data_IF_006703174639
#
_entry.id   IF_006703174639
#
_cell.length_a   1.000
_cell.length_b   1.000
_cell.length_c   1.000
_cell.angle_alpha   90.00
_cell.angle_beta   90.00
_cell.angle_gamma   90.00
#
_symmetry.space_group_name_H-M   'P 1'
#
loop_
_entity.id
_entity.type
_entity.pdbx_description
1 polymer ?
#
# COMPACT_ATOMS: atom_id res chain seq x y z
N UNK A 1 2.63 -17.16 0.34
CA UNK A 1 1.15 -16.22 1.31
C UNK A 1 0.58 -17.65 2.18
N UNK A 2 0.72 -17.17 3.83
CA UNK A 2 -0.05 -18.21 4.45
C UNK A 2 -1.58 -17.12 4.84
N UNK A 3 -2.40 -17.37 4.60
CA UNK A 3 -3.66 -16.61 5.11
C UNK A 3 -4.06 -17.01 5.89
N UNK A 4 -3.55 -18.19 6.93
CA UNK A 4 -4.23 -18.54 7.84
C UNK A 4 -3.50 -17.77 9.17
N UNK A 5 -1.92 -17.56 8.97
CA UNK A 5 -1.01 -16.83 10.04
C UNK A 5 -1.77 -15.25 9.92
N UNK A 6 -1.85 -14.95 8.97
CA UNK A 6 -2.28 -13.77 8.49
C UNK A 6 -3.43 -12.99 9.48
N UNK A 7 -4.55 -14.54 9.30
CA UNK A 7 -5.89 -14.35 9.96
C UNK A 7 -5.98 -14.63 11.91
N UNK A 8 -4.74 -15.43 12.21
CA UNK A 8 -4.22 -15.35 13.51
C UNK A 8 -4.05 -14.00 13.38
N UNK A 9 -2.60 -13.16 13.15
CA UNK A 9 -2.22 -11.95 13.84
C UNK A 9 -3.16 -10.89 13.61
N UNK A 10 -4.59 -10.61 12.58
CA UNK A 10 -5.64 -9.52 12.55
C UNK A 10 -6.13 -9.93 14.18
N UNK A 11 -6.57 -11.15 14.40
CA UNK A 11 -7.59 -11.22 15.34
C UNK A 11 -6.65 -10.91 16.69
N UNK A 12 -5.53 -11.48 16.92
CA UNK A 12 -4.21 -11.30 17.76
C UNK A 12 -4.08 -9.09 17.92
N UNK A 13 -4.06 -8.33 16.75
CA UNK A 13 -3.70 -7.04 16.82
C UNK A 13 -4.87 -6.39 17.03
N UNK A 14 -6.59 -7.12 16.35
CA UNK A 14 -7.78 -6.15 16.76
C UNK A 14 -7.93 -6.36 18.56
N UNK A 15 -7.60 -7.91 19.15
CA UNK A 15 -7.82 -8.32 20.39
C UNK A 15 -6.91 -7.05 21.01
N UNK A 16 -5.89 -6.67 20.68
CA UNK A 16 -5.12 -5.73 21.66
C UNK A 16 -5.51 -4.29 21.81
N UNK A 17 -5.83 -3.96 20.39
CA UNK A 17 -6.77 -2.85 20.13
C UNK A 17 -8.25 -3.02 20.82
N UNK A 18 -8.85 -3.31 21.06
CA UNK A 18 -10.20 -3.43 22.00
C UNK A 18 -9.94 -3.09 23.72
N UNK A 19 -9.02 -3.83 24.20
CA UNK A 19 -8.32 -3.75 25.54
C UNK A 19 -7.58 -2.14 25.70
N UNK A 20 -7.46 -1.50 24.51
CA UNK A 20 -6.81 0.02 24.76
C UNK A 20 -7.46 1.07 24.55
N UNK A 21 -8.73 0.70 24.13
CA UNK A 21 -9.47 2.24 23.30
C UNK A 21 -9.45 2.28 21.68
N UNK A 22 -10.80 2.69 20.80
CA UNK A 22 -10.13 3.02 19.60
C UNK A 22 -9.66 4.21 19.29
N UNK A 23 -8.66 4.18 19.05
CA UNK A 23 -7.58 5.62 18.80
C UNK A 23 -6.66 6.68 19.88
N UNK A 24 -6.09 5.43 21.12
CA UNK A 24 -5.82 5.39 22.18
C UNK A 24 -3.84 5.27 21.60
N UNK A 25 -4.23 4.17 20.69
CA UNK A 25 -3.07 3.69 20.24
C UNK A 25 -2.01 4.34 19.18
N UNK A 26 -1.03 4.82 19.43
CA UNK A 26 0.09 4.93 18.52
C UNK A 26 0.51 4.16 17.64
N UNK A 27 0.46 3.10 17.32
CA UNK A 27 0.23 1.81 16.19
C UNK A 27 -1.67 1.39 16.06
N UNK A 28 -1.39 0.98 14.60
CA UNK A 28 -2.93 0.83 14.00
C UNK A 28 -2.91 -0.41 14.26
N UNK A 29 -4.16 -1.26 13.88
CA UNK A 29 -4.35 -2.36 14.14
C UNK A 29 -4.18 -3.03 12.88
N UNK A 30 -4.36 -2.31 11.87
CA UNK A 30 -3.46 -2.86 10.21
C UNK A 30 -2.08 -3.13 10.26
N UNK A 31 -1.42 -1.85 11.27
CA UNK A 31 0.34 -1.85 11.08
C UNK A 31 0.40 -2.85 12.26
N UNK A 32 0.04 -3.33 13.59
CA UNK A 32 0.24 -4.08 13.81
C UNK A 32 0.17 -5.81 13.32
N UNK A 33 -1.38 -5.89 12.82
CA UNK A 33 -1.27 -7.21 12.13
C UNK A 33 -0.16 -7.63 11.41
N UNK A 34 0.35 -6.44 10.52
CA UNK A 34 1.08 -6.88 9.54
C UNK A 34 2.67 -7.54 9.82
N UNK A 35 2.88 -6.11 11.19
CA UNK A 35 4.26 -6.84 12.14
C UNK A 35 4.12 -8.15 11.88
N UNK A 36 2.97 -8.56 13.09
CA UNK A 36 3.12 -10.04 13.56
C UNK A 36 3.02 -10.98 12.58
N UNK A 37 2.42 -10.80 11.38
CA UNK A 37 2.35 -11.46 10.22
C UNK A 37 3.96 -12.03 9.68
N UNK A 38 4.60 -10.82 9.57
CA UNK A 38 5.80 -10.59 8.74
C UNK A 38 6.78 -11.43 9.85
N UNK A 39 6.77 -10.89 11.36
CA UNK A 39 7.68 -11.39 12.22
C UNK A 39 6.83 -11.42 13.56
N UNK A 40 6.70 -12.87 13.84
CA UNK A 40 5.80 -13.19 14.73
C UNK A 40 6.47 -13.29 16.54
N UNK A 41 8.39 -13.06 16.05
CA UNK A 41 9.06 -13.06 17.45
C UNK A 41 8.67 -11.63 17.53
N UNK A 42 9.05 -11.12 19.01
CA UNK A 42 8.57 -9.50 19.83
C UNK A 42 9.89 -9.35 19.70
N UNK A 43 11.13 -9.96 19.71
CA UNK A 43 12.85 -9.47 19.50
C UNK A 43 13.33 -9.00 18.41
N UNK A 44 12.81 -9.23 17.32
CA UNK A 44 12.78 -8.77 15.74
C UNK A 44 12.00 -7.27 15.73
N UNK A 45 11.20 -7.13 15.89
CA UNK A 45 10.19 -6.04 15.99
C UNK A 45 10.77 -4.68 16.55
N UNK A 46 10.30 -3.14 16.32
CA UNK A 46 10.92 -1.97 16.48
C UNK A 46 12.22 -1.95 17.19
N UNK A 47 13.40 -2.51 16.41
CA UNK A 47 14.40 -2.52 16.22
C UNK A 47 15.33 -0.85 16.33
N UNK A 48 16.46 -0.71 16.92
CA UNK A 48 17.17 0.27 16.77
C UNK A 48 18.05 -0.10 16.03
N UNK A 49 18.05 0.42 13.99
CA UNK A 49 19.49 0.41 13.14
C UNK A 49 19.61 2.00 12.36
N UNK A 50 20.90 1.88 12.66
CA UNK A 50 21.31 3.24 12.00
C UNK A 50 20.59 4.92 12.49
N UNK A 51 20.10 4.94 14.01
CA UNK A 51 19.85 5.98 14.10
C UNK A 51 18.07 5.90 13.91
N UNK A 52 17.59 4.78 13.05
CA UNK A 52 16.53 5.12 13.37
C UNK A 52 15.30 3.68 14.16
N UNK A 53 13.95 3.37 14.22
CA UNK A 53 13.34 2.39 14.36
C UNK A 53 12.94 1.76 13.67
N UNK A 54 13.23 1.01 13.22
CA UNK A 54 12.82 -0.25 12.22
C UNK A 54 11.43 -1.27 12.47
N UNK A 55 10.87 -1.31 11.59
CA UNK A 55 9.40 -2.19 12.21
C UNK A 55 9.93 -3.38 12.30
N UNK A 56 10.86 -4.55 11.59
CA UNK A 56 11.49 -5.55 11.62
C UNK A 56 12.33 -5.35 11.18
N UNK A 57 13.18 -6.10 12.10
CA UNK A 57 14.98 -6.86 11.73
C UNK A 57 14.84 -7.84 11.87
N UNK A 58 15.17 -9.29 11.18
CA UNK A 58 15.40 -10.15 10.74
C UNK A 58 17.07 -10.93 10.07
N UNK A 59 17.19 -11.95 9.90
CA UNK A 59 17.78 -12.60 9.03
C UNK A 59 17.64 -11.74 7.54
N UNK A 60 15.85 -12.09 7.22
CA UNK A 60 16.13 -11.74 5.52
C UNK A 60 16.59 -10.01 5.29
N UNK A 61 16.17 -9.07 6.53
CA UNK A 61 16.96 -7.67 6.72
C UNK A 61 15.91 -6.98 7.24
N UNK A 62 15.59 -5.68 6.76
CA UNK A 62 14.97 -4.95 7.18
C UNK A 62 13.27 -4.88 6.53
N UNK A 63 12.20 -4.95 7.21
CA UNK A 63 10.55 -4.75 7.11
C UNK A 63 10.42 -3.65 7.28
N UNK A 64 9.85 -2.41 6.16
CA UNK A 64 9.59 -1.37 6.73
C UNK A 64 7.96 -1.52 6.65
N UNK A 65 6.46 -1.07 6.64
CA UNK A 65 5.17 -1.76 6.65
C UNK A 65 4.66 -0.26 6.70
N UNK A 66 4.47 0.81 5.59
CA UNK A 66 3.55 1.63 5.48
C UNK A 66 2.16 1.78 4.97
N UNK A 67 1.61 2.51 6.08
CA UNK A 67 0.30 2.65 5.29
C UNK A 67 -0.32 4.17 4.71
N UNK A 68 0.82 4.95 5.07
CA UNK A 68 0.76 6.40 3.64
C UNK A 68 1.96 6.94 4.19
N UNK A 69 1.97 8.07 3.40
CA UNK A 69 3.06 9.16 3.44
C UNK A 69 4.30 9.11 3.27
N UNK A 70 4.70 8.02 2.38
CA UNK A 70 5.98 8.07 2.02
C UNK A 70 7.18 8.74 1.47
N UNK A 71 6.79 10.02 1.09
CA UNK A 71 7.57 11.15 1.11
C UNK A 71 7.99 11.31 2.53
N UNK A 72 7.64 11.12 4.06
CA UNK A 72 8.03 11.32 5.52
C UNK A 72 9.09 10.13 5.31
N UNK A 73 9.22 9.15 4.77
CA UNK A 73 9.58 7.84 5.11
C UNK A 73 10.81 7.57 4.30
N UNK A 74 11.06 8.50 2.87
CA UNK A 74 12.17 8.77 1.94
C UNK A 74 13.43 8.91 2.62
N UNK A 75 13.72 9.55 3.64
CA UNK A 75 14.73 9.98 4.23
C UNK A 75 15.65 8.44 4.72
N UNK A 76 14.16 7.99 5.71
CA UNK A 76 14.69 6.82 6.27
C UNK A 76 15.32 5.66 5.43
N UNK A 77 14.39 5.38 4.24
CA UNK A 77 14.58 4.54 3.53
C UNK A 77 15.69 4.92 2.91
N UNK A 78 16.02 5.95 2.53
CA UNK A 78 17.49 5.92 2.14
C UNK A 78 18.82 5.67 2.52
N UNK A 79 18.81 6.31 4.02
CA UNK A 79 19.69 6.06 4.61
C UNK A 79 19.94 4.31 5.40
N UNK A 80 19.38 3.62 5.17
CA UNK A 80 18.85 2.23 5.53
C UNK A 80 19.41 1.72 4.31
N UNK A 81 18.89 2.26 2.79
CA UNK A 81 19.66 1.38 1.98
C UNK A 81 20.56 1.11 1.59
N UNK A 82 21.81 1.88 2.26
CA UNK A 82 22.98 2.26 2.39
C UNK A 82 23.58 1.05 2.39
N UNK A 83 23.30 0.74 3.61
CA UNK A 83 24.42 -0.88 4.78
C UNK A 83 23.18 -1.94 4.27
N UNK A 84 22.08 -1.90 4.26
CA UNK A 84 20.71 -3.04 4.38
C UNK A 84 19.80 -3.14 2.92
N UNK A 85 20.08 -4.27 3.19
CA UNK A 85 18.20 -5.01 2.27
C UNK A 85 17.22 -4.36 3.11
N UNK A 86 16.15 -3.85 2.34
CA UNK A 86 14.72 -3.06 3.12
C UNK A 86 13.82 -3.82 2.41
N UNK A 87 13.26 -3.97 2.73
CA UNK A 87 11.70 -4.78 2.51
C UNK A 87 10.42 -3.80 2.50
N UNK A 88 9.76 -2.84 1.69
CA UNK A 88 8.62 -1.90 2.02
C UNK A 88 7.28 -2.47 1.70
N UNK A 89 6.82 -2.76 2.47
CA UNK A 89 5.49 -3.36 2.77
C UNK A 89 4.69 -1.93 2.99
N UNK A 90 3.72 -2.26 1.51
CA UNK A 90 2.49 -1.45 1.52
C UNK A 90 1.33 -2.27 1.40
N UNK A 91 0.26 -1.95 2.24
CA UNK A 91 -1.09 -2.65 2.19
C UNK A 91 -1.97 -2.06 1.54
N UNK A 92 -2.78 -3.02 0.76
CA UNK A 92 -4.30 -2.10 -0.18
C UNK A 92 -4.86 -2.53 0.34
N UNK A 93 -6.18 -2.00 0.46
CA UNK A 93 -7.70 -2.21 0.81
C UNK A 93 -8.16 -2.88 -0.33
N UNK A 94 -7.92 -4.05 -1.17
CA UNK A 94 -8.45 -3.84 -2.29
C UNK A 94 -9.87 -4.57 -2.03
N UNK A 95 -10.75 -5.00 -0.73
CA UNK A 95 -11.66 -5.54 -0.39
C UNK A 95 -11.91 -4.00 1.01
N UNK A 96 -12.60 -3.61 0.92
CA UNK A 96 -13.00 -2.88 2.03
C UNK A 96 -14.35 -2.87 2.42
N UNK A 97 -14.85 -3.13 3.59
CA UNK A 97 -16.27 -2.83 3.95
C UNK A 97 -15.95 -1.16 5.11
N UNK A 98 -17.13 -0.55 5.17
CA UNK A 98 -17.32 0.70 5.47
C UNK A 98 -18.68 0.69 6.92
N UNK A 99 -17.86 0.91 7.86
CA UNK A 99 -18.77 1.47 8.97
C UNK A 99 -18.54 2.69 9.37
N UNK A 100 -19.91 3.14 9.65
CA UNK A 100 -20.02 4.65 10.32
C UNK A 100 -19.98 4.80 11.83
N UNK A 101 -19.47 4.86 12.90
CA UNK A 101 -19.59 5.15 14.01
C UNK A 101 -20.31 7.07 14.27
N UNK A 102 -21.47 6.66 15.16
CA UNK A 102 -21.92 8.24 15.40
C UNK A 102 -20.93 8.86 16.41
N UNK A 103 -20.42 9.75 16.44
CA UNK A 103 -19.28 10.50 16.99
C UNK A 103 -19.72 10.80 18.45
N UNK A 104 -21.06 10.93 19.05
CA UNK A 104 -21.91 11.69 20.07
C UNK A 104 -22.76 10.79 20.64
N UNK A 105 -23.10 9.19 20.44
CA UNK A 105 -23.66 8.05 20.72
C UNK A 105 -22.52 6.90 20.57
N UNK A 106 -21.38 6.84 20.07
CA UNK A 106 -20.48 5.76 19.34
C UNK A 106 -21.80 4.57 19.03
N UNK A 107 -23.07 4.63 18.39
CA UNK A 107 -23.37 3.85 17.70
C UNK A 107 -22.58 3.48 15.94
N UNK A 108 -22.44 2.12 15.83
CA UNK A 108 -22.32 1.79 14.83
C UNK A 108 -23.09 0.95 13.86
N UNK A 109 -23.16 1.71 12.75
CA UNK A 109 -24.04 1.22 11.46
C UNK A 109 -23.79 -0.43 10.81
N UNK A 110 -24.18 -0.85 10.46
CA UNK A 110 -24.29 -2.32 9.60
C UNK A 110 -23.31 -2.12 8.57
N UNK A 111 -22.79 -3.29 8.29
CA UNK A 111 -21.14 -3.40 7.19
C UNK A 111 -21.93 -3.18 6.18
N UNK A 112 -21.05 -2.17 5.61
CA UNK A 112 -21.26 -1.63 3.95
C UNK A 112 -20.75 -2.41 3.08
N UNK A 113 -20.02 -3.27 2.03
CA UNK A 113 -19.04 -3.64 0.94
C UNK A 113 -18.93 -1.82 0.33
N UNK A 114 -17.50 -1.60 0.13
CA UNK A 114 -17.54 -0.21 -0.72
C UNK A 114 -17.43 -0.76 -2.38
N UNK A 115 -18.09 -0.27 -3.13
CA UNK A 115 -17.84 -0.41 -4.45
C UNK A 115 -16.19 -0.24 -5.26
N UNK A 116 -15.85 0.29 -4.88
CA UNK A 116 -14.46 0.59 -4.82
C UNK A 116 -13.31 -0.72 -4.56
N UNK A 117 -12.84 -1.19 -5.68
CA UNK A 117 -11.99 -1.99 -5.77
C UNK A 117 -10.57 -1.70 -6.00
N UNK A 118 -9.25 -1.67 -5.52
CA UNK A 118 -8.89 -1.59 -5.39
C UNK A 118 -7.78 -2.06 -6.06
N UNK A 119 -6.69 -1.65 -7.47
CA UNK A 119 -5.74 -2.57 -8.00
C UNK A 119 -4.35 -2.34 -7.21
N UNK A 120 -3.35 -3.58 -7.49
CA UNK A 120 -2.02 -2.96 -6.79
C UNK A 120 -1.42 -1.89 -7.32
N UNK A 121 -1.95 -1.03 -8.51
CA UNK A 121 -1.57 0.15 -8.93
C UNK A 121 -1.67 1.27 -8.37
N UNK A 122 -2.86 0.86 -7.38
CA UNK A 122 -2.74 1.56 -6.33
C UNK A 122 -1.67 2.12 -5.29
N UNK A 123 -1.06 1.30 -5.36
CA UNK A 123 0.53 2.01 -4.76
C UNK A 123 1.56 2.72 -5.61
N UNK A 124 1.09 3.17 -6.64
CA UNK A 124 1.82 4.13 -7.72
C UNK A 124 1.90 5.36 -7.28
N UNK A 125 0.42 5.57 -6.40
CA UNK A 125 -0.04 6.86 -5.77
C UNK A 125 1.49 7.29 -4.38
N UNK A 126 1.62 6.18 -4.05
CA UNK A 126 2.71 6.37 -3.02
C UNK A 126 4.07 6.09 -3.11
N UNK A 127 4.20 5.43 -3.93
CA UNK A 127 5.73 4.93 -4.76
C UNK A 127 6.04 6.01 -5.53
N UNK A 128 5.19 6.83 -6.08
CA UNK A 128 5.43 7.96 -6.89
C UNK A 128 6.02 9.46 -5.84
N UNK A 129 5.95 9.12 -4.55
CA UNK A 129 7.12 10.05 -3.45
C UNK A 129 8.32 9.60 -3.27
N UNK A 130 8.70 7.77 -3.67
CA UNK A 130 9.83 7.69 -3.39
C UNK A 130 10.51 7.21 -4.96
N UNK A 131 10.08 7.54 -6.10
CA UNK A 131 10.60 7.24 -7.11
C UNK A 131 12.03 7.10 -7.48
N UNK A 132 12.79 8.11 -6.99
CA UNK A 132 14.12 7.88 -6.69
C UNK A 132 15.07 6.63 -6.23
N UNK A 133 14.32 6.10 -5.36
CA UNK A 133 14.81 4.69 -4.89
C UNK A 133 14.40 3.41 -4.89
N UNK A 134 13.55 3.54 -5.90
CA UNK A 134 12.49 2.10 -6.30
C UNK A 134 13.50 1.20 -7.08
N UNK A 135 14.67 1.69 -7.59
CA UNK A 135 15.39 1.03 -8.53
C UNK A 135 16.75 0.71 -7.62
N UNK A 136 17.11 1.26 -6.49
CA UNK A 136 17.87 0.56 -5.14
C UNK A 136 17.93 -1.32 -5.38
N UNK A 137 19.20 -1.83 -5.62
CA UNK A 137 19.45 -2.78 -5.87
C UNK A 137 19.22 -3.76 -4.07
N UNK A 138 18.92 -2.35 -3.46
CA UNK A 138 18.82 -3.33 -1.98
C UNK A 138 17.14 -3.07 -1.41
N UNK A 139 16.67 -2.58 -2.37
CA UNK A 139 15.07 -2.38 -1.98
C UNK A 139 13.96 -3.49 -2.68
N UNK A 140 13.51 -3.77 -2.18
CA UNK A 140 12.00 -4.77 -1.95
C UNK A 140 11.03 -4.12 -1.82
N UNK A 141 9.78 -4.10 -2.91
CA UNK A 141 8.53 -3.97 -2.47
C UNK A 141 7.70 -5.07 -2.16
N UNK A 142 6.98 -4.75 -1.28
CA UNK A 142 5.76 -6.25 -1.32
C UNK A 142 4.15 -5.12 -1.03
N UNK A 143 3.49 -5.85 -2.06
CA UNK A 143 1.88 -4.99 -1.95
C UNK A 143 0.92 -6.17 -1.14
N UNK A 144 0.60 -6.08 -0.22
CA UNK A 144 -0.13 -6.58 0.73
C UNK A 144 -2.32 -6.40 0.27
N UNK A 145 -2.32 -7.51 -0.30
CA UNK A 145 -3.58 -6.76 -0.82
C UNK A 145 -4.64 -7.27 0.25
N UNK A 146 -5.04 -6.44 0.91
CA UNK A 146 -6.14 -6.88 1.84
C UNK A 146 -7.43 -6.91 1.64
N UNK A 147 -8.18 -7.82 2.83
CA UNK A 147 -9.90 -7.44 3.22
C UNK A 147 -9.47 -6.69 4.42
N UNK A 148 -10.54 -5.77 4.60
CA UNK A 148 -10.38 -4.67 5.72
C UNK A 148 -11.56 -4.16 5.96
N UNK A 149 -12.20 -4.08 7.27
CA UNK A 149 -13.20 -2.98 7.92
C UNK A 149 -12.50 -1.62 8.08
N UNK A 150 -13.50 -0.08 7.11
CA UNK A 150 -13.01 1.15 7.35
C UNK A 150 -14.16 1.79 8.71
N UNK A 151 -13.45 1.87 9.57
CA UNK A 151 -14.58 2.77 10.29
C UNK A 151 -14.30 4.19 10.61
N UNK A 152 -15.42 4.68 10.17
CA UNK A 152 -15.32 6.35 9.79
C UNK A 152 -16.31 7.47 11.12
N UNK A 153 -15.75 8.12 11.24
CA UNK A 153 -16.84 9.03 12.09
C UNK A 153 -17.93 9.92 11.00
N UNK A 154 -19.52 10.02 11.65
CA UNK A 154 -20.32 10.48 11.14
C UNK A 154 -19.85 12.07 11.16
N UNK A 155 -19.08 12.53 11.08
CA UNK A 155 -18.68 13.77 11.28
C UNK A 155 -17.62 14.94 9.92
N UNK A 156 -18.31 14.50 8.79
CA UNK A 156 -18.19 15.13 7.60
C UNK A 156 -19.48 15.61 7.33
N UNK A 157 -19.50 16.41 5.81
CA UNK A 157 -20.43 17.11 5.69
C UNK A 157 -21.48 16.72 4.34
N UNK A 158 -22.76 17.89 4.44
CA UNK A 158 -23.78 17.13 3.74
C UNK A 158 -24.94 16.38 4.19
N UNK A 159 -26.00 16.17 4.56
CA UNK A 159 -27.06 15.58 4.96
C UNK A 159 -26.97 14.18 5.57
N UNK A 160 -25.92 13.47 5.27
CA UNK A 160 -26.04 12.21 5.89
C UNK A 160 -24.54 12.37 6.52
N UNK A 161 -23.59 13.54 6.87
CA UNK A 161 -22.11 13.40 7.54
C UNK A 161 -21.29 12.61 7.16
N UNK A 162 -21.73 11.81 5.77
CA UNK A 162 -20.38 11.40 5.08
C UNK A 162 -18.90 11.59 4.31
N UNK A 163 -19.29 12.90 3.56
CA UNK A 163 -18.29 13.54 2.99
C UNK A 163 -17.38 14.11 3.85
N UNK A 164 -16.43 13.93 3.25
CA UNK A 164 -14.24 14.06 3.31
C UNK A 164 -14.57 13.41 5.49
N UNK A 165 -15.51 12.79 5.90
CA UNK A 165 -15.49 12.00 6.86
C UNK A 165 -14.45 11.50 7.78
N UNK A 166 -13.78 11.53 8.35
CA UNK A 166 -12.75 11.68 8.85
C UNK A 166 -12.86 9.89 9.04
N UNK A 167 -11.84 9.15 9.27
CA UNK A 167 -11.27 7.84 9.01
C UNK A 167 -10.77 7.52 10.54
N UNK A 168 -11.53 6.83 11.47
CA UNK A 168 -10.98 6.32 12.55
C UNK A 168 -9.64 5.46 12.61
N UNK A 169 -10.22 4.49 12.01
CA UNK A 169 -9.52 3.06 12.12
C UNK A 169 -9.37 2.24 11.13
N UNK A 170 -8.74 0.97 10.84
CA UNK A 170 -8.86 -0.10 9.97
C UNK A 170 -8.43 -1.00 10.83
N UNK A 171 -9.23 -1.97 10.65
CA UNK A 171 -9.17 -3.27 10.99
C UNK A 171 -8.59 -4.32 9.94
N UNK A 172 -7.55 -5.16 9.24
CA UNK A 172 -7.41 -5.92 8.55
C UNK A 172 -8.55 -7.07 9.20
N UNK A 173 -9.40 -7.76 7.92
CA UNK A 173 -9.67 -9.14 8.09
C UNK A 173 -9.26 -10.47 7.43
N UNK A 174 -9.12 -10.26 6.49
CA UNK A 174 -7.82 -11.24 5.26
C UNK A 174 -6.82 -10.68 4.82
N UNK A 175 -5.98 -11.61 4.00
CA UNK A 175 -4.70 -11.47 3.32
C UNK A 175 -4.87 -11.93 1.82
N UNK A 176 -5.32 -11.37 0.98
CA UNK A 176 -6.28 -11.89 -0.45
C UNK A 176 -4.83 -12.09 -0.74
N UNK A 177 -3.91 -11.62 -1.37
CA UNK A 177 -2.72 -11.69 -1.78
C UNK A 177 -1.34 -10.84 -1.63
N UNK A 178 -0.23 -11.38 -2.10
CA UNK A 178 0.97 -10.79 -1.90
C UNK A 178 1.67 -10.29 -3.05
N UNK A 179 2.29 -9.38 -3.32
CA UNK A 179 2.73 -9.36 -4.91
C UNK A 179 3.81 -8.89 -4.23
N UNK A 180 5.20 -9.62 -4.95
CA UNK A 180 6.37 -8.91 -4.57
C UNK A 180 7.53 -8.46 -5.69
N UNK A 181 7.56 -7.01 -5.73
CA UNK A 181 9.04 -6.33 -6.60
C UNK A 181 10.25 -6.08 -5.89
N UNK A 182 11.19 -7.04 -6.46
CA UNK A 182 12.26 -7.61 -5.52
C UNK A 182 13.62 -6.94 -6.86
N UNK A 183 12.96 -6.66 -8.24
CA UNK A 183 13.73 -6.52 -9.22
C UNK A 183 12.83 -5.42 -9.89
N UNK A 184 13.41 -4.41 -10.63
CA UNK A 184 12.95 -3.05 -11.57
C UNK A 184 11.63 -4.10 -12.46
N UNK A 185 12.27 -5.25 -13.59
CA UNK A 185 11.23 -5.49 -14.42
C UNK A 185 10.02 -6.33 -13.87
N UNK A 186 9.97 -6.83 -12.43
CA UNK A 186 8.71 -7.25 -11.56
C UNK A 186 7.75 -6.13 -11.32
N UNK A 187 7.73 -4.53 -11.87
CA UNK A 187 6.60 -3.95 -12.06
C UNK A 187 5.64 -3.88 -12.81
N UNK A 188 5.98 -4.93 -13.67
CA UNK A 188 4.77 -5.43 -14.75
C UNK A 188 4.06 -5.96 -13.80
N UNK A 189 4.20 -6.69 -12.70
CA UNK A 189 3.42 -7.23 -11.77
C UNK A 189 1.82 -6.35 -11.28
N UNK A 190 2.15 -4.69 -11.17
CA UNK A 190 1.38 -3.72 -10.95
C UNK A 190 0.37 -3.17 -12.06
N UNK A 191 0.65 -3.10 -12.64
CA UNK A 191 0.30 -2.80 -14.06
C UNK A 191 -1.12 -3.48 -14.06
N UNK A 192 -2.30 -2.52 -14.74
CA UNK A 192 -3.80 -3.27 -14.44
C UNK A 192 -3.77 -3.82 -15.93
N UNK A 193 -4.46 -4.59 -15.79
CA UNK A 193 -5.34 -5.71 -16.84
C UNK A 193 -6.12 -4.33 -17.94
N UNK A 194 -6.25 -5.11 -19.38
CA UNK A 194 -6.95 -4.55 -20.09
C UNK A 194 -6.34 -3.50 -20.72
N UNK A 195 -5.36 -2.78 -21.00
CA UNK A 195 -4.18 -1.67 -21.55
C UNK A 195 -4.20 -2.49 -23.04
N UNK A 196 -4.54 -1.42 -23.61
CA UNK A 196 -4.56 -1.38 -25.22
C UNK A 196 -2.73 -1.75 -25.49
N UNK A 197 -2.39 -1.99 -26.33
CA UNK A 197 -1.13 -2.18 -26.63
C UNK A 197 -0.42 -0.95 -26.73
N UNK A 198 -1.22 0.19 -27.37
CA UNK A 198 -0.92 1.26 -27.12
C UNK A 198 -1.81 2.42 -26.52
N UNK A 199 -0.93 2.71 -25.07
CA UNK A 199 -2.13 3.71 -23.99
C UNK A 199 -1.27 5.15 -23.71
N UNK A 200 -2.23 5.96 -23.39
CA UNK A 200 -1.98 6.94 -22.43
C UNK A 200 -2.12 7.26 -21.33
N UNK A 201 -1.49 7.83 -20.23
CA UNK A 201 -2.08 8.29 -18.75
C UNK A 201 -3.59 8.31 -18.79
N UNK A 202 -3.97 8.73 -19.78
CA UNK A 202 -5.86 8.55 -19.23
C UNK A 202 -6.05 6.88 -19.05
N UNK A 203 -5.95 6.21 -20.49
CA UNK A 203 -5.91 5.15 -20.37
C UNK A 203 -5.93 4.37 -19.08
N UNK A 204 -4.37 4.27 -18.71
CA UNK A 204 -3.74 3.88 -17.64
C UNK A 204 -4.33 4.15 -16.57
N UNK A 205 -4.79 5.34 -15.66
CA UNK A 205 -5.46 6.03 -15.03
C UNK A 205 -7.19 4.84 -15.02
N UNK A 206 -7.48 5.01 -15.98
CA UNK A 206 -9.27 4.51 -16.85
C UNK A 206 -8.82 2.89 -15.80
N UNK A 207 -8.29 2.49 -16.40
CA UNK A 207 -7.70 0.86 -16.25
C UNK A 207 -7.08 0.29 -14.46
N UNK A 208 -6.59 1.30 -14.21
CA UNK A 208 -6.12 1.51 -12.71
C UNK A 208 -7.06 1.54 -11.64
N UNK A 209 -7.93 2.78 -12.28
CA UNK A 209 -8.97 3.21 -10.78
C UNK A 209 -8.26 4.02 -10.25
N UNK A 210 -7.17 4.67 -10.68
CA UNK A 210 -6.25 5.89 -9.79
C UNK A 210 -6.31 7.47 -10.10
N UNK A 211 -5.76 8.21 -9.46
CA UNK A 211 -6.06 9.49 -9.73
C UNK A 211 -4.64 9.92 -11.41
N UNK A 212 -4.91 10.81 -11.81
CA UNK A 212 -4.19 10.63 -13.09
C UNK A 212 -2.54 11.34 -12.42
N UNK A 213 -2.46 11.81 -11.69
CA UNK A 213 -1.12 12.49 -11.20
C UNK A 213 -0.15 10.93 -10.73
N UNK A 214 -1.29 10.12 -10.21
CA UNK A 214 -0.35 8.48 -10.18
C UNK A 214 -0.35 7.93 -10.98
N UNK A 215 -1.39 8.02 -12.06
CA UNK A 215 -0.89 7.17 -13.49
C UNK A 215 0.44 7.82 -13.89
N UNK A 216 0.32 9.29 -14.02
CA UNK A 216 1.99 9.41 -14.65
C UNK A 216 3.18 9.16 -14.16
N UNK A 217 2.49 9.43 -12.37
CA UNK A 217 3.88 8.42 -11.74
C UNK A 217 3.97 6.99 -12.15
N UNK A 218 3.29 6.08 -12.28
CA UNK A 218 3.17 4.81 -12.22
C UNK A 218 3.94 4.39 -13.41
N UNK A 219 3.69 5.70 -14.64
CA UNK A 219 4.53 6.01 -16.37
C UNK A 219 6.09 6.12 -16.16
N UNK A 220 6.01 7.09 -15.29
CA UNK A 220 7.22 7.15 -14.76
C UNK A 220 8.81 6.30 -14.27
N UNK A 221 7.46 5.88 -13.59
CA UNK A 221 8.66 4.12 -12.57
C UNK A 221 8.42 3.50 -13.67
N UNK A 222 7.71 3.04 -14.30
CA UNK A 222 7.49 1.83 -15.29
C UNK A 222 8.63 1.68 -16.55
N UNK A 223 8.57 3.50 -17.18
CA UNK A 223 9.83 3.87 -17.84
C UNK A 223 11.22 3.88 -17.76
N UNK A 224 11.43 3.97 -16.32
CA UNK A 224 12.91 4.29 -15.53
C UNK A 224 13.41 2.74 -15.04
N UNK A 225 12.20 1.71 -15.26
CA UNK A 225 12.41 0.36 -14.80
C UNK A 225 12.83 -0.59 -16.14
N UNK A 226 12.30 -0.02 -17.17
CA UNK A 226 12.50 -0.81 -18.64
C UNK A 226 11.18 -0.87 -18.84
N UNK A 227 10.20 -1.37 -18.05
CA UNK A 227 8.83 -1.63 -18.57
C UNK A 227 7.89 -1.73 -19.39
N UNK A 228 7.85 -0.13 -19.77
CA UNK A 228 7.34 0.83 -20.48
C UNK A 228 7.99 1.92 -21.29
N UNK A 229 7.84 2.29 -22.63
CA UNK A 229 8.32 2.87 -23.06
C UNK A 229 7.44 4.08 -23.95
N UNK A 230 8.66 5.04 -23.80
CA UNK A 230 7.29 6.19 -24.95
C UNK A 230 6.88 6.15 -26.67
N UNK A 231 6.06 5.74 -27.13
CA UNK A 231 6.29 5.59 -28.40
C UNK A 231 5.36 6.69 -29.00
N UNK A 232 5.31 7.65 -28.75
CA UNK A 232 4.98 8.79 -29.53
C UNK A 232 3.91 9.57 -28.79
N UNK A 233 3.45 10.58 -29.33
CA UNK A 233 1.92 11.90 -29.01
C UNK A 233 1.29 11.53 -29.37
N UNK A 234 -0.17 11.70 -28.88
CA UNK A 234 -1.75 11.71 -29.55
C UNK A 234 -2.28 13.44 -29.35
N UNK A 235 -1.75 14.04 -30.16
CA UNK A 235 -1.90 15.31 -29.64
C UNK A 235 -0.99 16.14 -28.89
N UNK A 236 -1.38 16.94 -27.42
CA UNK A 236 -0.41 16.90 -25.92
C UNK A 236 -0.23 15.60 -25.48
N UNK A 237 -0.78 14.57 -25.62
CA UNK A 237 -0.25 13.12 -24.91
C UNK A 237 0.46 12.21 -25.61
N UNK A 238 1.54 11.86 -24.43
CA UNK A 238 2.41 10.71 -24.55
C UNK A 238 1.51 9.61 -24.77
N UNK A 239 2.24 9.14 -25.79
CA UNK A 239 1.63 7.15 -25.83
C UNK A 239 2.89 6.50 -25.60
N UNK A 240 2.34 5.49 -25.15
CA UNK A 240 2.95 4.05 -24.02
C UNK A 240 2.95 2.78 -24.75
N UNK A 241 3.96 2.14 -25.02
CA UNK A 241 3.64 0.49 -25.20
C UNK A 241 4.41 -0.10 -23.66
N UNK A 242 3.89 -1.29 -23.44
CA UNK A 242 4.65 -2.07 -22.61
C UNK A 242 5.97 -2.49 -23.82
N UNK A 243 7.30 -2.48 -22.61
CA UNK A 243 8.38 -2.89 -23.57
C UNK A 243 8.31 -4.56 -23.93
N UNK A 244 8.54 -5.17 -24.85
CA UNK A 244 8.36 -6.64 -25.20
C UNK A 244 9.65 -7.49 -24.52
N UNK A 245 9.07 -8.63 -23.72
CA UNK A 245 9.81 -9.53 -23.60
C UNK A 245 11.21 -9.36 -23.52
N UNK A 246 12.70 -8.92 -22.94
CA UNK A 246 13.92 -8.85 -23.64
C UNK A 246 14.52 -10.26 -23.74
N UNK A 247 14.55 -10.42 -24.92
CA UNK A 247 14.96 -11.30 -25.67
C UNK A 247 16.32 -11.31 -25.48
N UNK A 248 16.53 -12.26 -24.24
CA UNK A 248 18.20 -12.50 -23.28
C UNK A 248 18.01 -14.27 -23.08
#
# INVERSE_FOLDING_TARGET
MDKQAFARAAAKAADGAADSGIGTRNESPLHAALKLYFEPRCAFREVPVDGYIVDIKNEAGIIEIQTRNFLKLKRKLAALLEHHAVTLVYPVAAVKWILWIDPDTGEITGRRKSPKRCLPAAAFAELGCIQGLLLHPNLRIRIAMLELEEYKYLNGYGENRKRRATRAVRVPLGLLDEISVDAPAQFTRLIPPGLPPCFTAEAFRKAAGISLSAAQAALRILCAAGVAVHTGKQGRRYVYALAGPATG
#
